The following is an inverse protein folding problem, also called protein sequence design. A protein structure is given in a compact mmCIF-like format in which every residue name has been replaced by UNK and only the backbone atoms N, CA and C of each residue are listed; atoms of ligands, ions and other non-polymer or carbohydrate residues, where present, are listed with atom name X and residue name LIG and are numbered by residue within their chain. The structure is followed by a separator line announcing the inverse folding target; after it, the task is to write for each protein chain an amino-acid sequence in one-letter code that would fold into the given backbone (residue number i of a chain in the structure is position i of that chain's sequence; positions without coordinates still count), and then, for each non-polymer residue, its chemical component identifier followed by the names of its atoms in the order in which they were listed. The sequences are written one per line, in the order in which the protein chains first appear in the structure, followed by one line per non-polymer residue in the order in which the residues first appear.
data_IF_250289329315
#
_entry.id   IF_250289329315
#
_cell.length_a   1.000
_cell.length_b   1.000
_cell.length_c   1.000
_cell.angle_alpha   90.00
_cell.angle_beta   90.00
_cell.angle_gamma   90.00
#
_symmetry.space_group_name_H-M   'P 1'
#
loop_
_entity.id
_entity.type
_entity.pdbx_description
1 polymer ?
#
# COMPACT_ATOMS: atom_id res chain seq x y z
N UNK A 1 1.70 -20.79 -1.39
CA UNK A 1 2.66 -19.67 -1.88
C UNK A 1 2.85 -18.77 -0.39
N UNK A 2 3.38 -18.71 0.62
CA UNK A 2 3.83 -17.67 1.68
C UNK A 2 4.05 -16.34 1.05
N UNK A 3 3.19 -15.49 0.65
CA UNK A 3 3.67 -13.99 0.79
C UNK A 3 4.26 -13.50 1.94
N UNK A 4 5.40 -13.21 1.64
CA UNK A 4 6.50 -12.35 3.17
C UNK A 4 5.84 -10.85 3.33
N UNK A 5 4.88 -11.11 4.73
CA UNK A 5 4.74 -9.81 5.23
C UNK A 5 5.92 -8.60 4.75
N UNK A 6 5.84 -7.49 4.10
CA UNK A 6 6.68 -6.65 4.41
C UNK A 6 6.53 -5.68 5.61
N UNK A 7 7.58 -4.90 6.36
CA UNK A 7 7.11 -3.70 7.27
C UNK A 7 7.49 -2.53 6.75
N UNK A 8 6.78 -1.27 6.86
CA UNK A 8 6.71 -0.39 6.05
C UNK A 8 8.50 0.53 5.50
N UNK A 9 9.07 0.24 6.57
CA UNK A 9 10.72 0.80 5.92
C UNK A 9 11.29 -0.18 5.12
N UNK A 10 11.00 -1.46 4.85
CA UNK A 10 11.53 -2.13 4.06
C UNK A 10 11.06 -2.29 2.73
N UNK A 11 9.48 -1.45 2.65
CA UNK A 11 9.00 -0.88 0.90
C UNK A 11 9.84 -0.42 -0.19
N UNK A 12 10.08 -1.00 -1.34
CA UNK A 12 10.23 -1.06 -2.23
C UNK A 12 9.21 -0.29 -3.62
N UNK A 13 9.92 0.42 -4.28
CA UNK A 13 8.90 0.93 -5.21
C UNK A 13 8.02 -0.10 -6.29
N UNK A 14 6.63 -0.39 -6.24
CA UNK A 14 6.21 -1.30 -7.07
C UNK A 14 5.77 -3.03 -5.80
N UNK A 15 6.10 -2.21 -4.27
CA UNK A 15 5.28 -3.25 -2.99
C UNK A 15 3.84 -2.64 -3.04
N UNK A 16 2.94 -3.44 -3.38
CA UNK A 16 1.53 -3.63 -2.82
C UNK A 16 1.78 -2.92 -0.78
N UNK A 17 0.86 -2.04 -0.93
CA UNK A 17 0.37 -1.56 0.58
C UNK A 17 -0.91 -1.91 1.21
N UNK A 18 -0.95 -2.51 2.07
CA UNK A 18 -2.49 -3.17 2.39
C UNK A 18 -3.03 -2.52 3.56
N UNK A 19 -3.99 -2.05 3.51
CA UNK A 19 -4.60 -0.83 4.89
C UNK A 19 -5.90 -2.02 5.37
N UNK A 20 -6.57 -1.32 6.50
CA UNK A 20 -7.73 -1.73 7.46
C UNK A 20 -7.58 -3.55 7.83
N UNK A 21 -7.86 -3.19 8.60
CA UNK A 21 -8.33 -5.06 9.68
C UNK A 21 -8.59 -6.32 8.68
N UNK A 22 -9.25 -5.72 7.58
CA UNK A 22 -9.97 -6.65 6.70
C UNK A 22 -9.12 -6.40 5.27
N UNK A 23 -8.31 -5.60 4.97
CA UNK A 23 -7.70 -5.73 3.97
C UNK A 23 -8.82 -5.11 2.54
N UNK A 24 -9.34 -4.34 2.93
CA UNK A 24 -10.42 -3.37 1.52
C UNK A 24 -9.97 -2.76 0.78
N UNK A 25 -8.48 -2.14 1.06
CA UNK A 25 -7.92 -0.87 0.60
C UNK A 25 -6.49 -1.26 0.37
N UNK A 26 -6.26 -1.17 -0.63
CA UNK A 26 -4.48 -1.54 -1.73
C UNK A 26 -4.22 -0.29 -2.33
N UNK A 27 -2.92 0.12 -2.12
CA UNK A 27 -2.08 0.99 -3.46
C UNK A 27 -0.87 0.22 -3.51
N UNK A 28 -0.11 1.03 -4.65
CA UNK A 28 0.96 0.58 -5.03
C UNK A 28 2.07 1.65 -4.32
N UNK A 29 2.97 1.28 -3.77
CA UNK A 29 4.36 2.10 -3.27
C UNK A 29 4.92 2.40 -4.29
N UNK A 30 5.49 3.59 -4.26
CA UNK A 30 6.19 4.29 -5.26
C UNK A 30 7.75 4.99 -4.71
N UNK A 31 7.79 4.80 -3.28
CA UNK A 31 9.08 5.17 -3.40
C UNK A 31 8.55 6.46 -1.99
N UNK A 32 9.82 7.23 -0.94
CA UNK A 32 9.48 8.19 -0.57
C UNK A 32 8.02 8.12 0.61
N UNK A 33 7.96 7.47 1.16
CA UNK A 33 6.82 7.15 1.93
C UNK A 33 5.31 7.37 1.25
N UNK A 34 5.70 7.52 -0.07
CA UNK A 34 4.17 7.61 -1.38
C UNK A 34 3.40 6.06 -1.59
N UNK A 35 2.66 6.32 -1.88
CA UNK A 35 1.67 5.54 -3.07
C UNK A 35 0.62 5.89 -3.81
N UNK A 36 -0.05 5.45 -5.14
CA UNK A 36 -0.76 5.56 -6.14
C UNK A 36 -1.56 4.98 -5.80
N UNK A 37 -2.66 5.21 -5.98
CA UNK A 37 -3.96 4.42 -5.27
C UNK A 37 -5.51 5.34 -6.07
N UNK A 38 -6.32 4.13 -5.73
CA UNK A 38 -7.85 4.85 -6.31
C UNK A 38 -8.15 4.47 -4.61
N UNK A 39 -8.41 5.86 -3.71
CA UNK A 39 -9.43 5.52 -2.65
C UNK A 39 -10.82 5.67 -2.22
N UNK A 40 -11.41 5.89 -2.95
CA UNK A 40 -13.31 5.40 -3.15
C UNK A 40 -13.53 6.09 -4.37
N UNK A 41 -15.35 5.49 -4.23
CA UNK A 41 -15.85 6.06 -5.55
C UNK A 41 -15.85 7.35 -5.34
N UNK A 42 -16.34 7.64 -6.53
CA UNK A 42 -16.41 9.12 -6.93
C UNK A 42 -15.21 10.17 -7.05
N UNK A 43 -13.90 9.44 -6.56
CA UNK A 43 -12.78 10.53 -6.33
C UNK A 43 -11.56 9.45 -7.92
N UNK A 44 -10.90 10.28 -7.95
CA UNK A 44 -9.74 9.68 -8.68
C UNK A 44 -8.38 9.18 -8.37
N UNK A 45 -7.84 8.64 -9.63
CA UNK A 45 -6.28 8.13 -8.82
C UNK A 45 -5.39 9.09 -9.08
N UNK A 46 -4.80 8.93 -7.67
CA UNK A 46 -4.04 9.85 -6.81
C UNK A 46 -2.40 9.63 -6.47
N UNK A 47 -1.63 10.04 -5.83
CA UNK A 47 -1.01 9.95 -5.11
C UNK A 47 -0.97 10.28 -3.91
N UNK A 48 -0.97 9.74 -2.76
CA UNK A 48 -0.75 10.12 -1.44
C UNK A 48 -0.17 9.12 -0.58
N UNK A 49 0.12 9.87 0.76
CA UNK A 49 0.69 9.52 1.74
C UNK A 49 0.86 7.98 1.91
N UNK A 50 1.69 6.98 1.94
CA UNK A 50 0.75 5.46 2.24
C UNK A 50 1.25 4.94 3.87
N UNK A 51 2.08 6.36 4.70
CA UNK A 51 2.44 6.61 6.36
C UNK A 51 0.81 6.59 6.39
N UNK A 52 0.12 5.66 6.97
CA UNK A 52 -1.38 6.14 7.70
C UNK A 52 -1.15 4.79 8.77
N UNK A 53 -2.09 5.28 10.00
CA UNK A 53 -2.83 4.54 11.10
C UNK A 53 -3.18 3.14 10.93
N UNK A 54 -3.85 2.67 9.57
CA UNK A 54 -4.62 1.74 9.23
C UNK A 54 -3.33 1.05 8.41
N UNK A 55 -2.25 0.93 7.99
CA UNK A 55 -1.58 0.42 7.46
C UNK A 55 -0.96 -1.12 7.76
N UNK A 56 -1.14 -2.07 7.06
CA UNK A 56 -1.06 -3.23 7.65
C UNK A 56 0.54 -4.55 7.39
N UNK A 57 0.52 -4.48 6.28
CA UNK A 57 1.70 -4.59 5.64
C UNK A 57 1.92 -4.24 4.47
N UNK A 58 3.14 -4.59 3.96
CA UNK A 58 3.48 -4.75 2.40
C UNK A 58 3.34 -6.17 1.65
N UNK A 59 3.35 -5.95 0.34
CA UNK A 59 3.44 -7.69 -0.21
C UNK A 59 3.99 -7.39 -1.78
N UNK A 60 5.56 -7.97 -2.12
CA UNK A 60 5.96 -7.68 -3.10
C UNK A 60 5.29 -8.62 -4.58
N UNK A 61 4.84 -8.40 -5.34
CA UNK A 61 4.68 -9.36 -6.26
C UNK A 61 5.91 -10.17 -7.33
N UNK A 62 6.08 -11.25 -7.40
CA UNK A 62 6.88 -12.30 -8.09
C UNK A 62 6.61 -11.57 -9.92
#
# INVERSE_FOLDING_TARGET
MLFSKIAFNDLQPGDLVLFYSDLHHVGIYIGGGMMIHAPQTGDVVKISSAWRSNFQWGVRPS
#
